data_IF_394917610048
#
_entry.id   IF_394917610048
#
_cell.length_a   1.000
_cell.length_b   1.000
_cell.length_c   1.000
_cell.angle_alpha   90.00
_cell.angle_beta   90.00
_cell.angle_gamma   90.00
#
_symmetry.space_group_name_H-M   'P 1'
#
loop_
_entity.id
_entity.type
_entity.pdbx_description
1 polymer ?
#
# COMPACT_ATOMS: atom_id res chain seq x y z
N UNK A 1 29.41 65.53 -19.36
CA UNK A 1 29.29 63.84 -18.97
C UNK A 1 30.75 63.89 -18.66
N UNK A 2 30.25 63.10 -17.57
CA UNK A 2 31.94 62.98 -16.35
C UNK A 2 32.16 61.84 -16.53
N UNK A 3 33.50 61.81 -16.61
CA UNK A 3 34.26 60.35 -16.64
C UNK A 3 33.57 59.26 -15.55
N UNK A 4 33.32 60.20 -14.39
CA UNK A 4 32.33 59.12 -13.21
C UNK A 4 31.04 58.27 -13.57
N UNK A 5 29.86 58.91 -14.61
CA UNK A 5 29.40 58.11 -14.88
C UNK A 5 29.63 56.77 -16.00
N UNK A 6 30.50 56.99 -16.79
CA UNK A 6 30.92 56.06 -17.66
C UNK A 6 31.81 55.12 -16.79
N UNK A 7 32.66 55.42 -15.25
CA UNK A 7 33.30 54.29 -14.76
C UNK A 7 32.23 53.22 -14.24
N UNK A 8 31.10 54.03 -13.53
CA UNK A 8 30.38 53.45 -12.67
C UNK A 8 29.38 52.69 -13.91
N UNK A 9 29.08 53.37 -14.88
CA UNK A 9 28.29 51.93 -15.93
C UNK A 9 28.70 51.03 -16.31
N UNK A 10 30.61 50.85 -16.53
CA UNK A 10 31.46 50.04 -16.64
C UNK A 10 31.61 49.15 -15.62
N UNK A 11 31.85 49.70 -14.17
CA UNK A 11 31.55 48.91 -12.71
C UNK A 11 30.24 47.96 -12.63
N UNK A 12 28.98 48.74 -13.13
CA UNK A 12 27.77 47.85 -12.40
C UNK A 12 27.47 46.74 -13.84
N UNK A 13 28.02 47.35 -15.10
CA UNK A 13 27.97 45.95 -16.32
C UNK A 13 29.13 45.07 -15.66
N UNK A 14 29.83 45.28 -15.23
CA UNK A 14 30.91 43.80 -14.79
C UNK A 14 30.84 43.36 -13.60
N UNK A 15 29.77 43.77 -12.92
CA UNK A 15 29.48 42.77 -11.91
C UNK A 15 27.68 42.24 -11.92
N UNK A 16 27.33 43.05 -12.56
CA UNK A 16 26.05 42.31 -13.58
C UNK A 16 26.26 41.17 -14.54
N UNK A 17 27.19 41.17 -14.99
CA UNK A 17 27.92 40.28 -16.17
C UNK A 17 28.18 38.79 -15.12
N UNK A 18 28.84 39.14 -14.22
CA UNK A 18 29.95 38.60 -12.93
C UNK A 18 28.91 37.41 -12.24
N UNK A 19 27.79 38.29 -12.30
CA UNK A 19 26.64 37.73 -11.49
C UNK A 19 25.64 36.48 -12.64
N UNK A 20 25.86 37.43 -13.85
CA UNK A 20 25.45 36.21 -14.73
C UNK A 20 26.44 35.38 -14.95
N UNK A 21 27.53 35.18 -14.93
CA UNK A 21 28.42 33.73 -15.65
C UNK A 21 28.07 32.86 -14.41
N UNK A 22 28.26 33.70 -12.76
CA UNK A 22 27.86 32.55 -12.11
C UNK A 22 26.55 31.87 -11.72
N UNK A 23 25.72 32.56 -12.09
CA UNK A 23 24.00 32.04 -12.44
C UNK A 23 24.45 30.76 -13.19
N UNK A 24 25.30 30.93 -14.43
CA UNK A 24 25.52 30.09 -15.84
C UNK A 24 26.21 28.76 -15.42
N UNK A 25 27.42 29.02 -13.92
CA UNK A 25 28.31 28.60 -13.52
C UNK A 25 27.48 27.52 -12.78
N UNK A 26 26.47 27.67 -11.74
CA UNK A 26 25.22 26.84 -11.32
C UNK A 26 24.75 25.78 -11.73
N UNK A 27 24.46 26.48 -12.85
CA UNK A 27 23.56 26.03 -14.13
C UNK A 27 23.94 24.96 -14.61
N UNK A 28 25.47 24.71 -15.02
CA UNK A 28 26.08 23.78 -15.69
C UNK A 28 26.22 22.59 -14.84
N UNK A 29 26.64 23.24 -13.10
CA UNK A 29 27.65 22.26 -11.96
C UNK A 29 26.15 21.48 -11.93
N UNK A 30 24.91 21.95 -12.20
CA UNK A 30 23.56 21.34 -11.57
C UNK A 30 22.83 20.35 -12.64
N UNK A 31 23.39 20.57 -13.24
CA UNK A 31 22.74 20.06 -14.73
C UNK A 31 22.38 18.49 -14.81
N UNK A 32 22.57 18.17 -14.14
CA UNK A 32 22.41 16.28 -13.68
C UNK A 32 22.11 16.20 -12.14
N UNK A 33 21.48 17.10 -11.37
CA UNK A 33 20.65 17.03 -10.43
C UNK A 33 19.16 17.51 -10.41
N UNK A 34 18.73 15.99 -10.00
CA UNK A 34 17.40 15.96 -10.49
C UNK A 34 16.60 17.08 -9.21
N UNK A 35 15.48 17.66 -10.52
CA UNK A 35 14.76 18.67 -9.48
C UNK A 35 15.37 20.36 -9.30
N UNK A 36 16.56 20.05 -9.85
CA UNK A 36 17.22 21.64 -10.04
C UNK A 36 16.47 22.78 -10.92
N UNK A 37 16.37 23.66 -10.76
CA UNK A 37 15.39 24.67 -11.66
C UNK A 37 16.54 25.54 -11.97
N UNK A 38 15.79 25.67 -13.28
CA UNK A 38 17.76 26.83 -14.39
C UNK A 38 17.59 28.00 -13.38
N UNK A 39 18.45 28.59 -13.62
CA UNK A 39 18.26 30.03 -13.12
C UNK A 39 18.68 30.90 -14.36
N UNK A 40 17.85 32.49 -14.48
CA UNK A 40 17.91 33.02 -15.90
C UNK A 40 18.72 34.38 -15.24
N UNK A 41 19.45 35.08 -16.08
CA UNK A 41 19.93 35.91 -15.83
C UNK A 41 19.05 37.32 -16.49
N UNK A 42 18.11 38.17 -15.93
CA UNK A 42 17.38 39.42 -16.44
C UNK A 42 18.28 40.67 -16.34
N UNK A 43 18.61 41.49 -17.15
CA UNK A 43 19.31 42.34 -16.95
C UNK A 43 18.47 43.59 -16.78
N UNK A 44 18.68 44.43 -16.26
CA UNK A 44 17.58 45.62 -16.16
C UNK A 44 18.20 47.17 -15.97
N UNK A 45 17.91 47.58 -16.46
CA UNK A 45 18.18 49.29 -16.40
C UNK A 45 18.11 50.11 -15.29
N UNK A 46 19.16 50.25 -13.90
CA UNK A 46 18.75 51.18 -13.33
C UNK A 46 18.36 53.12 -14.08
N UNK A 47 17.57 53.28 -14.47
CA UNK A 47 17.46 54.54 -14.55
C UNK A 47 16.36 54.95 -13.73
N UNK A 48 17.37 56.16 -13.27
CA UNK A 48 16.58 57.29 -12.73
C UNK A 48 16.30 58.24 -13.63
N UNK A 49 14.83 59.11 -13.75
CA UNK A 49 14.28 59.99 -14.32
C UNK A 49 15.56 61.34 -14.57
N UNK A 50 15.96 61.26 -15.98
CA UNK A 50 17.25 62.26 -16.25
C UNK A 50 18.33 61.39 -16.32
N UNK A 51 18.44 60.22 -15.42
CA UNK A 51 20.31 60.25 -15.42
C UNK A 51 20.77 58.78 -16.04
N UNK A 52 21.48 58.62 -17.24
CA UNK A 52 21.88 57.06 -17.32
C UNK A 52 22.63 56.96 -16.41
N UNK A 53 22.16 55.70 -15.66
CA UNK A 53 22.88 55.04 -14.40
C UNK A 53 22.95 52.82 -14.59
N UNK A 54 24.04 53.03 -15.14
CA UNK A 54 24.05 50.92 -14.97
C UNK A 54 23.22 50.52 -15.27
N UNK A 55 23.38 49.17 -14.98
CA UNK A 55 22.77 48.23 -15.54
C UNK A 55 22.87 47.06 -14.37
N UNK A 56 21.93 46.84 -13.43
CA UNK A 56 21.79 45.43 -12.45
C UNK A 56 21.65 44.12 -13.26
N UNK A 57 21.56 43.23 -12.52
CA UNK A 57 21.19 41.90 -12.86
C UNK A 57 20.25 41.53 -11.84
N UNK A 58 18.91 41.18 -12.34
CA UNK A 58 18.42 40.05 -11.37
C UNK A 58 18.03 38.94 -11.63
N UNK A 59 18.70 37.59 -11.31
CA UNK A 59 18.77 36.31 -10.97
C UNK A 59 17.48 35.43 -10.72
N UNK A 60 16.23 35.29 -11.58
CA UNK A 60 15.58 34.44 -11.28
C UNK A 60 15.28 33.60 -11.88
N UNK A 61 14.99 32.48 -11.01
CA UNK A 61 14.33 31.50 -11.71
C UNK A 61 13.96 30.82 -12.76
N UNK A 62 14.78 30.38 -14.22
CA UNK A 62 13.35 30.15 -15.06
C UNK A 62 12.07 29.36 -14.40
N UNK A 63 11.19 30.33 -15.45
CA UNK A 63 9.77 30.05 -14.36
C UNK A 63 9.48 28.06 -14.78
N UNK A 64 9.88 27.19 -13.74
CA UNK A 64 9.27 25.98 -13.86
C UNK A 64 7.72 26.29 -13.63
N UNK A 65 7.46 25.65 -14.62
CA UNK A 65 5.82 26.07 -15.10
C UNK A 65 5.18 25.51 -13.96
N UNK A 66 4.59 26.16 -12.59
CA UNK A 66 3.73 25.81 -11.62
C UNK A 66 2.99 24.87 -11.58
N UNK A 67 2.29 25.13 -12.68
CA UNK A 67 1.66 23.92 -13.67
C UNK A 67 2.28 22.57 -13.76
N UNK A 68 3.42 22.61 -14.48
CA UNK A 68 4.38 21.13 -14.47
C UNK A 68 4.62 20.79 -13.46
N UNK A 69 5.38 21.41 -12.30
CA UNK A 69 5.40 21.16 -10.83
C UNK A 69 4.18 20.53 -10.62
N UNK A 70 3.68 21.42 -9.79
CA UNK A 70 1.83 20.83 -9.63
C UNK A 70 1.89 18.97 -9.86
N UNK A 71 1.82 18.95 -11.83
CA UNK A 71 1.97 18.15 -12.42
C UNK A 71 2.84 16.55 -11.62
N UNK A 72 3.59 16.90 -12.02
CA UNK A 72 5.30 16.38 -11.44
C UNK A 72 4.91 15.49 -9.85
N UNK A 73 4.55 16.32 -8.97
CA UNK A 73 4.10 15.74 -7.62
C UNK A 73 2.78 14.93 -7.47
N UNK A 74 1.55 15.42 -8.49
CA UNK A 74 0.50 14.40 -8.68
C UNK A 74 0.80 13.39 -9.20
N UNK A 75 1.72 13.09 -10.33
CA UNK A 75 2.32 11.55 -11.00
C UNK A 75 2.91 11.35 -10.09
N UNK A 76 3.87 11.63 -8.95
CA UNK A 76 4.73 10.95 -8.51
C UNK A 76 3.81 10.59 -7.20
N UNK A 77 2.87 11.04 -6.48
CA UNK A 77 2.21 10.55 -5.60
C UNK A 77 0.99 9.41 -6.02
N UNK A 78 0.68 9.68 -7.18
CA UNK A 78 -0.10 8.43 -7.65
C UNK A 78 0.48 7.25 -8.05
N UNK A 79 2.02 7.04 -8.87
CA UNK A 79 2.66 6.08 -8.85
C UNK A 79 3.11 5.73 -7.35
N UNK A 80 3.37 6.37 -6.71
CA UNK A 80 3.80 6.04 -5.05
C UNK A 80 2.74 4.82 -4.63
N UNK A 81 1.22 5.70 -4.86
CA UNK A 81 0.16 4.96 -4.31
C UNK A 81 -0.41 3.47 -5.33
N UNK A 82 0.07 3.66 -6.16
CA UNK A 82 0.05 2.42 -7.39
C UNK A 82 0.70 1.34 -6.44
N UNK A 83 2.53 1.63 -6.71
CA UNK A 83 3.12 0.98 -6.27
C UNK A 83 2.83 0.70 -5.15
N UNK A 84 2.43 1.06 -3.55
CA UNK A 84 2.30 0.67 -3.11
C UNK A 84 1.49 -0.34 -2.51
N UNK A 85 0.24 -0.53 -3.77
CA UNK A 85 -0.46 -1.32 -3.53
C UNK A 85 -0.06 -2.70 -4.51
N UNK A 86 0.34 -2.65 -5.44
CA UNK A 86 1.18 -3.56 -6.50
C UNK A 86 1.87 -4.60 -5.51
N UNK A 87 2.90 -4.25 -4.57
CA UNK A 87 4.02 -4.48 -3.86
C UNK A 87 3.42 -5.29 -2.88
N UNK A 88 2.09 -4.97 -2.67
CA UNK A 88 0.96 -5.40 -1.47
C UNK A 88 0.89 -6.88 -2.10
N UNK A 89 0.10 -6.81 -3.00
CA UNK A 89 -0.32 -8.03 -3.83
C UNK A 89 0.51 -8.97 -4.24
N UNK A 90 1.54 -8.24 -5.09
CA UNK A 90 2.60 -9.35 -5.28
C UNK A 90 2.76 -10.24 -4.45
N UNK A 91 3.14 -9.56 -2.57
CA UNK A 91 3.51 -10.31 -1.67
C UNK A 91 2.76 -11.57 -1.31
N UNK A 92 1.31 -11.01 -1.60
CA UNK A 92 -0.13 -12.47 -1.55
C UNK A 92 -0.18 -12.92 -2.24
N UNK A 93 0.02 -12.52 -3.86
CA UNK A 93 0.15 -13.73 -5.07
C UNK A 93 1.42 -14.48 -4.73
N UNK A 94 2.27 -14.14 -3.79
CA UNK A 94 3.68 -15.37 -3.91
C UNK A 94 3.11 -16.09 -3.09
N UNK A 95 2.09 -16.20 -1.91
CA UNK A 95 2.01 -17.06 -1.11
C UNK A 95 0.96 -18.17 -2.16
N UNK A 96 0.50 -17.58 -3.08
CA UNK A 96 -0.18 -18.65 -3.98
C UNK A 96 0.41 -19.56 -4.78
N UNK A 97 2.11 -19.39 -4.71
CA UNK A 97 2.80 -19.72 -6.06
C UNK A 97 2.96 -19.38 -7.04
N UNK A 98 4.15 -19.73 -7.79
CA UNK A 98 4.14 -19.38 -9.22
C UNK A 98 3.66 -20.68 -9.95
N UNK A 99 3.54 -20.23 -11.57
CA UNK A 99 2.90 -21.60 -12.19
C UNK A 99 4.02 -22.83 -12.23
N UNK A 100 3.39 -23.90 -11.57
CA UNK A 100 3.78 -25.03 -11.82
C UNK A 100 4.52 -25.23 -10.21
N UNK A 101 4.24 -24.73 -9.58
CA UNK A 101 4.87 -24.90 -8.01
C UNK A 101 3.77 -25.86 -7.00
N UNK A 102 2.68 -25.45 -7.50
CA UNK A 102 1.45 -26.69 -7.00
C UNK A 102 1.09 -26.19 -5.29
N UNK A 103 1.08 -24.83 -4.71
CA UNK A 103 1.11 -24.84 -3.49
C UNK A 103 -0.22 -24.18 -3.07
N UNK A 104 -0.67 -23.84 -4.68
CA UNK A 104 -1.75 -22.89 -4.35
C UNK A 104 -2.93 -23.53 -3.76
N UNK A 105 -4.02 -23.02 -2.92
CA UNK A 105 -5.15 -23.63 -2.22
C UNK A 105 -5.92 -24.63 -3.39
N UNK A 106 -5.86 -24.55 -4.76
CA UNK A 106 -6.79 -24.59 -5.37
C UNK A 106 -6.07 -25.88 -5.69
N UNK A 107 -4.86 -26.04 -6.67
CA UNK A 107 -4.00 -27.28 -6.76
C UNK A 107 -3.78 -28.16 -5.32
N UNK A 108 -4.34 -27.97 -4.18
CA UNK A 108 -4.08 -28.91 -3.26
C UNK A 108 -5.73 -29.24 -2.92
N UNK A 109 -6.78 -28.66 -3.42
CA UNK A 109 -7.99 -29.21 -3.67
C UNK A 109 -8.02 -30.14 -4.96
N UNK A 110 -7.41 -29.89 -5.81
CA UNK A 110 -7.25 -30.70 -7.14
C UNK A 110 -6.20 -32.06 -6.18
N UNK A 111 -5.65 -32.19 -5.75
CA UNK A 111 -4.74 -33.46 -4.93
C UNK A 111 -6.08 -33.99 -4.07
N UNK A 112 -6.44 -33.30 -3.36
CA UNK A 112 -7.14 -33.71 -2.25
C UNK A 112 -8.82 -34.49 -3.17
N UNK A 113 -9.13 -34.01 -3.92
CA UNK A 113 -10.16 -34.50 -4.65
C UNK A 113 -9.63 -35.54 -5.30
N UNK A 114 -8.72 -35.83 -6.23
CA UNK A 114 -7.84 -36.85 -6.87
C UNK A 114 -7.65 -38.46 -5.65
N UNK A 115 -7.00 -38.09 -4.73
CA UNK A 115 -7.20 -38.92 -3.01
C UNK A 115 -8.62 -39.25 -2.77
N UNK A 116 -9.49 -38.94 -2.95
CA UNK A 116 -10.42 -38.88 -2.63
C UNK A 116 -11.25 -39.96 -3.68
N UNK A 117 -11.00 -39.78 -5.09
CA UNK A 117 -11.02 -40.49 -5.99
C UNK A 117 -10.98 -41.81 -5.81
N UNK A 118 -9.31 -41.79 -5.40
CA UNK A 118 -8.51 -43.06 -5.64
C UNK A 118 -8.83 -43.98 -4.28
N UNK A 119 -9.27 -43.30 -2.75
CA UNK A 119 -10.01 -44.08 -2.11
C UNK A 119 -11.12 -44.58 -2.15
N UNK A 120 -11.83 -44.44 -3.03
CA UNK A 120 -12.99 -44.86 -4.12
C UNK A 120 -12.88 -46.07 -3.95
N UNK A 121 -11.48 -46.28 -5.19
CA UNK A 121 -11.27 -47.67 -5.91
C UNK A 121 -10.51 -48.92 -4.68
N UNK A 122 -10.06 -47.75 -3.58
CA UNK A 122 -10.04 -49.17 -2.05
C UNK A 122 -10.50 -48.81 -0.73
N UNK A 123 -11.77 -48.76 -0.86
CA UNK A 123 -12.57 -48.00 0.11
C UNK A 123 -12.12 -48.75 1.65
N UNK A 124 -11.71 -50.16 1.58
CA UNK A 124 -11.59 -50.70 2.84
C UNK A 124 -10.15 -50.67 3.41
N UNK A 125 -9.00 -49.45 2.66
CA UNK A 125 -7.23 -49.40 3.08
C UNK A 125 -7.27 -48.04 3.95
N UNK A 126 -6.90 -48.38 5.20
CA UNK A 126 -6.69 -47.44 6.53
C UNK A 126 -5.65 -46.80 5.83
N UNK A 127 -4.62 -46.95 5.14
CA UNK A 127 -3.57 -45.80 4.21
C UNK A 127 -4.57 -45.04 3.16
N UNK A 128 -5.37 -45.24 2.17
CA UNK A 128 -5.43 -44.17 1.14
C UNK A 128 -6.52 -43.56 2.34
N UNK A 129 -7.80 -43.76 3.30
CA UNK A 129 -8.29 -42.89 4.21
C UNK A 129 -7.48 -42.54 4.64
N UNK A 130 -6.20 -42.06 5.63
CA UNK A 130 -5.33 -41.09 5.97
C UNK A 130 -4.63 -40.42 4.71
N UNK A 131 -4.60 -40.63 3.89
CA UNK A 131 -4.22 -39.89 2.43
C UNK A 131 -5.03 -38.53 2.28
N UNK A 132 -6.33 -39.23 1.82
CA UNK A 132 -7.61 -38.48 1.93
C UNK A 132 -7.94 -37.60 2.65
N UNK A 133 -7.60 -37.46 3.85
CA UNK A 133 -7.30 -36.87 5.10
C UNK A 133 -6.42 -35.57 5.14
N UNK A 134 -5.10 -36.49 4.97
CA UNK A 134 -4.00 -35.48 4.54
C UNK A 134 -4.06 -34.43 3.60
N UNK A 135 -4.89 -34.95 2.69
CA UNK A 135 -4.55 -34.00 1.39
C UNK A 135 -5.50 -32.80 1.63
N UNK A 136 -7.07 -33.43 2.18
CA UNK A 136 -8.05 -32.33 2.64
C UNK A 136 -7.34 -31.67 3.76
N UNK A 137 -6.50 -31.78 4.72
CA UNK A 137 -5.59 -30.74 5.93
C UNK A 137 -5.11 -29.76 4.99
N UNK A 138 -3.84 -30.42 4.05
CA UNK A 138 -3.37 -29.41 3.52
C UNK A 138 -3.53 -28.55 2.44
N UNK A 139 -4.80 -28.77 1.76
CA UNK A 139 -5.54 -28.25 1.15
C UNK A 139 -6.06 -26.85 2.20
N UNK A 140 -6.96 -27.46 3.28
CA UNK A 140 -7.11 -26.40 4.19
C UNK A 140 -6.20 -25.06 5.13
N UNK A 141 -4.97 -25.93 5.02
CA UNK A 141 -3.62 -25.59 5.38
C UNK A 141 -3.73 -24.60 4.18
N UNK A 142 -3.28 -24.64 3.28
CA UNK A 142 -2.94 -23.72 2.32
C UNK A 142 -4.03 -22.56 2.11
N UNK A 143 -5.24 -22.78 2.36
CA UNK A 143 -6.15 -21.20 2.69
C UNK A 143 -5.50 -20.62 4.08
N UNK A 144 -5.25 -21.38 4.53
CA UNK A 144 -4.78 -20.62 6.24
C UNK A 144 -3.52 -19.80 6.10
N UNK A 145 -2.42 -20.58 5.21
CA UNK A 145 -1.32 -19.53 4.78
C UNK A 145 -1.20 -18.44 4.05
N UNK A 146 -2.84 -18.58 3.20
CA UNK A 146 -2.87 -17.40 2.33
C UNK A 146 -3.92 -16.62 3.16
N UNK A 147 -4.48 -16.55 3.89
CA UNK A 147 -5.39 -15.96 4.85
C UNK A 147 -3.94 -14.90 5.77
N UNK A 148 -3.37 -15.77 6.51
CA UNK A 148 -1.96 -15.29 7.00
C UNK A 148 -1.08 -14.53 6.44
N UNK A 149 -0.98 -14.52 5.09
CA UNK A 149 0.08 -13.59 4.10
C UNK A 149 -0.73 -12.13 4.15
N UNK A 150 -2.13 -12.22 4.30
CA UNK A 150 -3.26 -11.27 4.20
C UNK A 150 -2.72 -10.50 5.19
N UNK A 151 -3.04 -10.64 6.37
CA UNK A 151 -3.18 -10.53 7.47
C UNK A 151 -1.66 -9.69 7.82
N UNK A 152 -0.45 -10.75 7.32
CA UNK A 152 1.10 -10.20 7.49
C UNK A 152 0.95 -8.72 7.22
N UNK A 153 0.32 -8.80 5.66
CA UNK A 153 0.86 -7.49 5.00
C UNK A 153 -0.36 -6.05 4.95
N UNK A 154 -1.37 -6.47 6.42
CA UNK A 154 -1.99 -5.35 6.91
C UNK A 154 -1.33 -4.82 7.89
N UNK A 155 -0.16 -5.34 8.90
CA UNK A 155 0.30 -5.33 9.88
C UNK A 155 1.78 -4.34 9.09
N UNK A 156 2.18 -5.14 8.20
CA UNK A 156 3.32 -4.56 7.49
C UNK A 156 2.72 -3.20 6.93
N UNK A 157 1.64 -3.13 6.60
CA UNK A 157 1.43 -1.58 5.91
C UNK A 157 1.19 -0.82 6.68
N UNK A 158 0.51 -1.41 8.15
CA UNK A 158 0.60 0.13 9.31
C UNK A 158 1.88 -0.05 9.70
N UNK A 159 3.03 -0.30 9.82
CA UNK A 159 4.46 0.07 10.18
C UNK A 159 4.95 0.54 8.83
N UNK A 160 4.43 0.30 7.55
CA UNK A 160 4.86 1.39 6.70
C UNK A 160 3.89 2.85 7.32
N UNK A 161 2.72 2.69 7.48
CA UNK A 161 1.97 4.28 7.48
C UNK A 161 2.90 4.55 8.78
N UNK A 162 2.91 4.14 9.97
CA UNK A 162 3.88 4.96 10.73
C UNK A 162 5.13 5.77 10.54
N UNK A 163 5.93 4.79 10.03
CA UNK A 163 7.49 5.46 9.17
C UNK A 163 6.90 6.37 8.43
N UNK A 164 5.77 6.56 7.43
CA UNK A 164 6.09 7.62 6.49
C UNK A 164 4.79 8.72 6.83
N UNK A 165 4.21 8.40 7.88
CA UNK A 165 4.17 9.97 8.55
C UNK A 165 4.92 10.32 10.40
N UNK A 166 5.45 9.48 10.25
CA UNK A 166 6.98 10.28 10.83
C UNK A 166 7.77 10.99 10.20
N UNK A 167 8.21 10.23 8.63
CA UNK A 167 9.29 10.80 7.28
C UNK A 167 8.12 12.38 7.19
N UNK A 168 7.11 12.63 6.98
CA UNK A 168 6.82 13.86 6.24
C UNK A 168 6.34 14.73 7.32
N UNK A 169 5.80 14.16 8.88
CA UNK A 169 6.46 15.31 9.63
C UNK A 169 8.13 15.95 10.25
N UNK A 170 8.55 14.94 9.78
CA UNK A 170 10.32 15.57 9.99
C UNK A 170 10.26 16.67 8.70
N UNK A 171 9.70 15.89 7.46
CA UNK A 171 10.01 16.88 6.16
C UNK A 171 9.07 18.30 6.15
N UNK A 172 7.75 18.38 7.32
CA UNK A 172 6.84 19.12 7.27
C UNK A 172 7.49 20.18 8.31
N UNK A 173 8.64 20.08 9.35
CA UNK A 173 9.70 20.73 9.94
C UNK A 173 10.33 21.47 9.37
N UNK A 174 11.25 20.73 8.53
CA UNK A 174 12.16 21.18 7.42
C UNK A 174 11.54 22.07 6.38
N UNK A 175 10.42 21.78 6.59
CA UNK A 175 9.95 22.74 5.09
C UNK A 175 9.38 24.31 5.65
N UNK A 176 8.88 24.01 7.14
CA UNK A 176 8.73 25.36 8.07
C UNK A 176 10.30 25.94 8.05
N UNK A 177 11.26 25.68 9.10
CA UNK A 177 12.56 26.04 8.75
C UNK A 177 12.97 26.76 8.15
N UNK A 178 12.91 25.91 6.38
CA UNK A 178 13.77 26.36 5.48
C UNK A 178 12.26 27.68 4.82
N UNK A 179 11.33 27.45 4.98
CA UNK A 179 10.30 28.73 4.93
C UNK A 179 10.98 30.34 5.72
N UNK A 180 11.28 29.89 7.09
CA UNK A 180 11.86 31.12 7.50
C UNK A 180 13.23 31.79 7.04
N UNK A 181 14.16 31.28 6.43
CA UNK A 181 15.14 31.95 5.73
C UNK A 181 14.95 31.83 4.32
N UNK A 182 14.47 31.42 3.00
CA UNK A 182 14.10 31.48 1.85
C UNK A 182 13.99 32.54 1.55
N UNK A 183 14.14 33.62 1.93
CA UNK A 183 14.47 35.25 1.70
C UNK A 183 15.59 35.50 1.79
N UNK A 184 16.20 34.98 2.29
CA UNK A 184 17.60 35.42 2.18
C UNK A 184 19.09 34.78 1.67
N UNK A 185 18.18 33.20 1.53
CA UNK A 185 19.27 32.11 0.91
C UNK A 185 18.71 31.33 -0.55
N UNK A 186 19.29 31.63 -1.40
CA UNK A 186 19.03 30.62 -2.39
C UNK A 186 19.13 29.37 -2.63
N UNK A 187 20.13 29.46 -1.14
CA UNK A 187 20.17 27.58 -1.44
C UNK A 187 18.87 26.84 -0.32
N UNK A 188 18.57 28.16 0.48
CA UNK A 188 17.29 27.19 1.32
C UNK A 188 15.59 26.97 0.36
N UNK A 189 15.62 28.16 -1.22
CA UNK A 189 14.78 27.43 -1.64
C UNK A 189 14.90 26.05 -2.57
N UNK A 190 16.51 25.65 -3.11
CA UNK A 190 16.79 24.30 -3.53
C UNK A 190 16.44 23.74 -2.55
N UNK A 191 16.44 23.21 -1.54
CA UNK A 191 16.62 22.87 -0.42
C UNK A 191 14.61 22.30 -0.08
N UNK A 192 14.26 23.31 -0.20
CA UNK A 192 12.15 23.35 0.08
C UNK A 192 12.04 22.51 -1.62
N UNK A 193 12.59 23.19 -2.35
CA UNK A 193 12.09 22.97 -3.72
C UNK A 193 11.79 20.97 -3.61
N UNK A 194 13.41 20.52 -3.23
CA UNK A 194 14.03 18.87 -2.91
C UNK A 194 12.86 17.87 -1.42
N UNK A 195 12.52 18.96 -0.35
CA UNK A 195 11.61 18.62 0.43
C UNK A 195 10.16 18.62 -0.13
N UNK A 196 9.49 19.64 -0.93
CA UNK A 196 8.42 18.92 -1.85
C UNK A 196 8.80 18.08 -2.50
N UNK A 197 9.17 17.74 -3.35
CA UNK A 197 9.43 16.53 -4.30
C UNK A 197 9.00 15.67 -3.45
N UNK A 198 10.14 15.74 -2.26
CA UNK A 198 10.08 14.37 -1.68
C UNK A 198 8.95 13.99 -0.38
N UNK A 199 8.09 14.83 -0.36
CA UNK A 199 7.13 15.10 0.79
C UNK A 199 5.39 14.37 -0.65
N UNK A 200 5.81 15.02 -2.00
CA UNK A 200 4.78 14.62 -2.68
C UNK A 200 4.49 13.11 -2.97
N UNK A 201 5.77 12.40 -3.05
CA UNK A 201 5.44 10.91 -3.18
C UNK A 201 4.44 10.61 -1.60
N UNK A 202 4.44 11.18 -0.56
CA UNK A 202 3.77 10.58 0.70
C UNK A 202 2.59 10.71 0.53
N UNK A 203 2.34 11.68 0.30
CA UNK A 203 1.04 12.38 0.10
C UNK A 203 1.09 13.55 -1.19
N UNK A 204 -0.47 13.59 -1.77
CA UNK A 204 -0.82 14.55 -2.67
C UNK A 204 -0.83 15.88 -1.84
N UNK A 205 -0.27 17.16 -2.05
CA UNK A 205 0.05 18.37 -1.53
C UNK A 205 -0.35 19.46 -2.66
N UNK A 206 -1.11 20.46 -2.49
CA UNK A 206 -1.22 21.65 -3.37
C UNK A 206 0.40 22.66 -2.28
N UNK A 207 0.52 23.43 -3.47
CA UNK A 207 2.09 24.38 -2.90
C UNK A 207 1.58 25.28 -3.69
N UNK A 208 1.17 26.66 -2.71
CA UNK A 208 1.39 28.20 -3.14
C UNK A 208 2.85 28.65 -2.68
N UNK A 209 3.41 29.38 -3.66
CA UNK A 209 4.36 30.03 -3.59
C UNK A 209 3.98 31.91 -3.70
N UNK A 210 4.38 32.32 -2.52
CA UNK A 210 4.69 33.75 -2.19
C UNK A 210 5.98 34.43 -2.47
N UNK A 211 5.43 35.58 -3.30
CA UNK A 211 6.16 37.05 -3.70
C UNK A 211 8.12 36.69 -3.03
N UNK A 212 7.56 36.75 -1.72
CA UNK A 212 8.68 36.15 -0.93
C UNK A 212 9.47 35.14 -1.11
N UNK A 213 8.86 34.05 -1.58
CA UNK A 213 9.63 32.80 -2.07
C UNK A 213 9.14 31.80 -1.11
N UNK A 214 8.34 32.41 0.48
CA UNK A 214 7.84 31.33 0.51
C UNK A 214 7.03 30.40 0.67
N UNK A 215 6.56 29.41 0.83
CA UNK A 215 5.34 28.12 0.71
C UNK A 215 4.37 28.37 1.95
N UNK A 216 3.52 28.19 0.97
CA UNK A 216 2.17 27.37 1.60
C UNK A 216 1.66 26.38 1.63
N UNK A 217 2.00 25.12 2.28
CA UNK A 217 1.40 23.69 2.07
C UNK A 217 0.14 22.99 2.47
N UNK A 218 -0.60 22.91 1.65
CA UNK A 218 -1.87 21.99 1.82
C UNK A 218 -2.20 21.05 1.00
N UNK A 219 -3.28 20.12 1.76
CA UNK A 219 -4.22 18.96 1.17
C UNK A 219 -4.82 19.58 0.47
N UNK A 220 -5.29 18.55 -0.19
CA UNK A 220 -6.63 18.87 -1.20
C UNK A 220 -7.31 19.30 -1.02
N UNK A 221 -8.19 19.25 0.45
CA UNK A 221 -9.14 19.48 0.93
C UNK A 221 -9.22 20.96 1.12
N UNK A 222 -7.56 21.32 1.73
CA UNK A 222 -7.34 22.63 2.04
C UNK A 222 -6.77 22.96 3.44
N UNK A 223 -6.79 21.63 4.51
CA UNK A 223 -5.87 21.53 5.15
C UNK A 223 -4.57 22.08 5.61
N UNK A 224 -4.40 23.02 6.19
CA UNK A 224 -2.78 23.41 5.89
C UNK A 224 -2.16 22.33 6.69
N UNK A 225 -1.08 22.05 5.86
CA UNK A 225 0.56 21.13 6.71
C UNK A 225 1.53 22.13 6.65
N UNK A 226 1.95 23.39 6.81
CA UNK A 226 3.16 24.26 6.46
C UNK A 226 2.92 25.37 6.01
N UNK A 227 3.31 26.72 7.04
CA UNK A 227 2.81 27.92 6.34
C UNK A 227 4.36 28.49 6.87
N UNK A 228 4.05 29.88 7.09
CA UNK A 228 4.79 30.68 7.79
C UNK A 228 4.94 30.99 9.36
N UNK A 229 3.52 30.16 10.09
CA UNK A 229 3.34 30.67 10.78
C UNK A 229 3.53 28.97 11.82
N UNK A 230 3.35 28.22 10.95
CA UNK A 230 3.58 26.57 11.66
C UNK A 230 3.50 26.12 10.58
N UNK A 231 3.34 24.33 11.61
CA UNK A 231 3.16 23.24 10.80
C UNK A 231 3.00 22.70 11.41
N UNK A 232 1.93 20.84 10.54
CA UNK A 232 1.09 20.08 10.91
C UNK A 232 1.90 19.05 11.32
N UNK A 233 1.36 17.93 12.23
CA UNK A 233 1.68 16.58 12.37
C UNK A 233 0.40 15.66 11.88
N UNK A 234 1.13 14.67 11.66
CA UNK A 234 0.16 13.60 10.93
C UNK A 234 0.46 12.52 11.89
N UNK A 235 -0.51 12.30 12.41
CA UNK A 235 -0.58 10.40 13.05
C UNK A 235 -1.41 9.53 12.87
N UNK A 236 -1.03 8.16 13.19
CA UNK A 236 -2.09 7.08 12.79
C UNK A 236 -2.85 6.87 13.97
N UNK A 237 -3.87 6.31 13.61
CA UNK A 237 -4.79 6.12 14.12
C UNK A 237 -5.22 4.67 14.12
N UNK A 238 -4.93 3.62 14.72
CA UNK A 238 -5.23 2.04 14.30
C UNK A 238 -6.69 1.98 14.45
N UNK A 239 -7.22 1.20 13.91
CA UNK A 239 -8.89 0.90 14.41
C UNK A 239 -9.25 0.13 13.28
N UNK A 240 -10.56 -0.39 13.30
CA UNK A 240 -11.52 -1.70 12.69
C UNK A 240 -11.00 -0.66 10.92
N UNK A 241 -10.78 0.78 10.89
CA UNK A 241 -10.79 1.50 9.61
C UNK A 241 -9.47 2.37 10.39
N UNK A 242 -8.67 2.29 9.58
CA UNK A 242 -7.33 3.09 9.90
C UNK A 242 -7.59 4.06 9.33
N UNK A 243 -7.08 5.13 10.27
CA UNK A 243 -7.05 6.98 10.47
C UNK A 243 -6.17 7.59 10.62
N UNK A 244 -5.65 8.77 9.57
CA UNK A 244 -4.66 9.83 9.66
C UNK A 244 -5.42 10.79 10.61
N UNK A 245 -4.65 10.98 11.67
CA UNK A 245 -5.05 12.08 12.41
C UNK A 245 -4.54 13.51 11.78
N UNK A 246 -4.62 14.87 12.14
CA UNK A 246 -4.09 15.69 11.59
C UNK A 246 -3.77 16.89 13.22
N UNK A 247 -2.86 17.16 13.08
CA UNK A 247 -2.56 18.51 14.83
C UNK A 247 -1.94 19.42 14.35
N UNK A 248 -2.00 20.30 14.68
CA UNK A 248 -1.24 21.84 14.62
C UNK A 248 -0.13 21.53 15.81
N UNK A 249 1.22 21.94 15.04
CA UNK A 249 2.42 22.02 16.15
C UNK A 249 2.84 23.38 15.64
N UNK A 250 3.30 23.90 17.53
CA UNK A 250 3.63 25.27 17.73
C UNK A 250 5.17 25.09 17.46
N UNK A 251 5.99 25.64 16.88
CA UNK A 251 6.90 25.71 16.21
C UNK A 251 8.16 25.91 17.73
N UNK A 252 7.56 26.77 18.66
CA UNK A 252 8.74 27.34 19.98
C UNK A 252 8.64 26.36 20.80
N UNK A 253 7.09 25.73 21.38
CA UNK A 253 6.61 25.17 22.15
C UNK A 253 6.99 23.73 21.61
N UNK A 254 6.95 23.45 20.92
CA UNK A 254 6.39 21.86 20.23
C UNK A 254 5.35 21.47 20.76
N UNK A 255 4.28 21.85 21.34
CA UNK A 255 2.99 22.03 21.44
C UNK A 255 1.81 21.16 20.25
N UNK A 256 1.21 20.16 20.40
CA UNK A 256 0.57 19.64 19.46
C UNK A 256 -1.04 19.71 20.05
N UNK A 257 -1.66 20.28 18.89
CA UNK A 257 -3.24 20.30 19.40
C UNK A 257 -4.11 19.54 18.00
N UNK A 258 -5.09 18.91 18.47
CA UNK A 258 -5.55 17.88 17.50
C UNK A 258 -6.55 18.89 16.56
N UNK A 259 -6.19 18.72 15.47
CA UNK A 259 -7.45 19.68 14.54
C UNK A 259 -8.42 18.61 13.78
N UNK A 260 -7.74 17.45 13.45
CA UNK A 260 -8.74 16.63 12.97
C UNK A 260 -8.29 15.03 13.29
N UNK A 261 -9.39 14.51 14.03
CA UNK A 261 -9.39 12.85 14.11
C UNK A 261 -9.65 11.87 12.77
N UNK A 262 -9.88 12.70 11.34
CA UNK A 262 -9.47 11.50 10.21
C UNK A 262 -9.73 12.60 9.14
N UNK A 263 -8.55 12.84 7.99
CA UNK A 263 -8.13 13.32 7.38
C UNK A 263 -8.00 12.31 5.82
N UNK A 264 -8.48 11.61 5.99
CA UNK A 264 -8.44 10.18 4.86
C UNK A 264 -8.75 10.50 3.79
N UNK A 265 -9.81 11.39 3.97
CA UNK A 265 -10.81 12.11 2.13
C UNK A 265 -10.24 13.13 1.34
N UNK A 266 -8.94 13.99 2.63
CA UNK A 266 -7.94 15.46 2.30
C UNK A 266 -7.04 14.43 1.69
N UNK A 267 -6.21 13.41 1.77
CA UNK A 267 -5.31 12.12 1.51
C UNK A 267 -6.15 11.53 0.27
N UNK A 268 -5.46 12.39 -1.41
CA UNK A 268 -6.35 11.59 -2.14
C UNK A 268 -5.25 11.00 -3.38
N UNK A 269 -3.89 10.84 -2.84
CA UNK A 269 -2.92 10.00 -3.69
C UNK A 269 -1.57 9.99 -2.60
N UNK A 270 -0.68 9.20 -2.98
CA UNK A 270 0.33 9.00 -2.45
C UNK A 270 0.69 7.73 -1.75
N UNK A 271 1.93 7.45 -1.30
CA UNK A 271 2.48 6.08 -0.56
C UNK A 271 1.31 6.06 0.20
N UNK A 272 0.92 7.22 1.19
CA UNK A 272 0.08 6.93 2.78
C UNK A 272 -1.56 6.96 2.31
N UNK A 273 -2.02 7.38 0.82
CA UNK A 273 -3.25 6.74 0.49
C UNK A 273 -3.25 4.98 0.12
N UNK A 274 -2.29 4.75 -0.87
CA UNK A 274 -2.18 3.49 -0.81
C UNK A 274 -2.57 2.42 -0.36
N UNK A 275 -1.36 2.43 0.95
CA UNK A 275 -1.74 1.96 1.98
C UNK A 275 -2.76 1.90 3.01
N UNK A 276 -3.32 2.95 2.81
CA UNK A 276 -4.54 3.28 3.61
C UNK A 276 -5.77 2.50 2.64
N UNK A 277 -5.63 2.63 1.57
CA UNK A 277 -6.72 1.92 0.76
C UNK A 277 -6.62 0.09 0.96
N UNK A 278 -5.71 0.30 0.98
CA UNK A 278 -4.65 -1.18 1.23
C UNK A 278 -5.25 -1.81 2.82
N UNK A 279 -5.35 -0.88 3.55
CA UNK A 279 -5.85 -1.68 4.84
C UNK A 279 -7.36 -1.71 4.72
N UNK A 280 -8.16 -0.41 4.53
CA UNK A 280 -9.28 -1.00 4.74
C UNK A 280 -10.20 -0.79 4.00
N UNK A 281 -9.49 -1.37 2.22
CA UNK A 281 -10.77 -1.80 1.54
C UNK A 281 -10.23 -3.08 0.86
N UNK A 282 -8.99 -3.46 -0.04
CA UNK A 282 -8.39 -4.21 -0.33
C UNK A 282 -7.95 -5.54 0.44
N UNK A 283 -7.40 -5.48 1.20
CA UNK A 283 -6.73 -6.32 2.44
C UNK A 283 -7.83 -7.51 2.99
N UNK A 284 -9.33 -6.71 3.55
CA UNK A 284 -10.34 -6.65 4.01
C UNK A 284 -11.21 -7.92 2.72
N UNK A 285 -11.05 -6.69 1.86
CA UNK A 285 -11.74 -7.68 0.73
C UNK A 285 -11.27 -9.03 0.81
N UNK A 286 -10.00 -9.33 0.39
CA UNK A 286 -9.07 -10.58 -0.06
C UNK A 286 -9.18 -11.32 1.10
N UNK A 287 -9.01 -10.90 1.95
CA UNK A 287 -9.32 -11.57 3.46
C UNK A 287 -11.21 -12.35 3.31
N UNK A 288 -12.12 -11.77 3.20
CA UNK A 288 -13.27 -12.35 3.38
C UNK A 288 -13.63 -13.12 1.99
N UNK A 289 -13.03 -12.76 0.65
CA UNK A 289 -12.98 -13.66 -0.35
C UNK A 289 -12.03 -15.08 -0.44
N UNK A 290 -11.13 -15.61 0.44
CA UNK A 290 -10.46 -16.71 0.82
C UNK A 290 -11.37 -17.28 2.12
N UNK A 291 -11.83 -16.32 2.86
CA UNK A 291 -12.90 -17.58 3.91
C UNK A 291 -13.98 -17.46 3.05
N UNK A 292 -14.47 -16.94 2.13
CA UNK A 292 -15.49 -17.35 2.02
C UNK A 292 -15.74 -18.44 0.99
N UNK A 293 -14.73 -18.35 0.15
CA UNK A 293 -14.38 -19.78 -0.49
C UNK A 293 -13.85 -20.94 0.41
N UNK A 294 -13.18 -21.00 1.15
CA UNK A 294 -12.68 -21.68 2.42
C UNK A 294 -14.16 -22.72 3.00
N UNK A 295 -14.93 -21.72 3.20
CA UNK A 295 -15.88 -21.89 3.78
C UNK A 295 -17.10 -22.69 3.04
N UNK A 296 -17.26 -22.18 1.75
CA UNK A 296 -18.21 -22.95 0.72
C UNK A 296 -17.96 -24.18 0.68
N UNK A 297 -16.50 -24.49 0.42
CA UNK A 297 -15.72 -25.78 -0.09
C UNK A 297 -16.18 -26.27 1.32
N UNK A 298 -15.89 -26.50 2.89
CA UNK A 298 -16.50 -27.18 3.90
C UNK A 298 -17.68 -27.38 4.12
N UNK A 299 -18.58 -26.35 3.58
CA UNK A 299 -20.00 -26.31 4.08
C UNK A 299 -20.35 -27.82 2.97
N UNK A 300 -19.33 -27.33 1.64
CA UNK A 300 -19.94 -28.78 0.60
C UNK A 300 -19.56 -30.00 0.97
N UNK A 301 -18.62 -29.84 1.23
CA UNK A 301 -17.52 -31.24 2.41
C UNK A 301 -18.60 -31.59 2.96
N UNK A 302 -18.93 -30.96 4.01
CA UNK A 302 -19.51 -31.43 5.01
C UNK A 302 -21.23 -31.87 5.10
N UNK A 303 -21.68 -31.22 4.21
CA UNK A 303 -23.33 -31.68 3.46
C UNK A 303 -23.23 -33.14 2.93
N UNK A 304 -22.02 -33.23 2.10
CA UNK A 304 -22.23 -34.89 1.64
C UNK A 304 -21.47 -35.10 2.40
N UNK A 305 -20.19 -35.65 3.34
CA UNK A 305 -19.97 -36.17 4.59
C UNK A 305 -21.02 -36.34 5.42
N UNK A 306 -22.05 -35.28 5.74
CA UNK A 306 -23.13 -35.82 6.70
C UNK A 306 -24.30 -36.41 6.30
N UNK A 307 -24.43 -37.49 4.87
CA UNK A 307 -24.90 -38.12 4.68
C UNK A 307 -23.99 -39.78 4.56
N UNK A 308 -23.01 -39.62 4.88
CA UNK A 308 -22.24 -41.45 5.40
C UNK A 308 -22.56 -41.19 6.73
N UNK A 309 -21.81 -42.79 6.49
CA UNK A 309 -22.08 -44.02 7.88
C UNK A 309 -21.00 -44.76 7.84
N UNK A 310 -20.45 -44.90 8.75
CA UNK A 310 -19.49 -46.12 9.06
C UNK A 310 -19.96 -47.60 8.49
N UNK A 311 -19.08 -48.28 8.14
CA UNK A 311 -19.59 -49.67 7.67
C UNK A 311 -20.32 -50.17 8.56
N UNK A 312 -21.24 -50.76 8.18
CA UNK A 312 -22.16 -51.38 9.18
C UNK A 312 -23.02 -50.97 9.62
N UNK A 313 -23.23 -49.60 9.86
CA UNK A 313 -23.92 -48.28 10.44
C UNK A 313 -25.39 -48.13 9.75
N UNK A 314 -26.57 -47.89 10.42
CA UNK A 314 -27.46 -47.45 9.64
C UNK A 314 -28.00 -45.58 10.32
N UNK A 315 -26.99 -45.11 11.25
CA UNK A 315 -27.15 -43.53 11.11
C UNK A 315 -25.81 -42.84 11.03
N UNK A 316 -25.58 -42.05 10.60
CA UNK A 316 -24.48 -41.10 10.53
C UNK A 316 -23.68 -40.80 12.12
N UNK A 317 -22.66 -41.11 11.70
CA UNK A 317 -21.74 -40.25 13.28
C UNK A 317 -21.80 -39.08 13.97
N UNK A 318 -22.40 -37.91 13.07
CA UNK A 318 -22.60 -36.88 13.55
C UNK A 318 -21.84 -35.83 13.90
N UNK A 319 -20.51 -36.36 13.23
CA UNK A 319 -19.38 -35.45 13.28
C UNK A 319 -19.38 -34.70 11.69
N UNK A 320 -18.74 -33.61 12.32
CA UNK A 320 -18.41 -32.70 10.74
C UNK A 320 -16.98 -32.98 10.33
N UNK A 321 -16.46 -33.20 8.94
CA UNK A 321 -15.52 -33.47 8.20
C UNK A 321 -14.66 -32.72 8.47
N UNK A 322 -15.28 -31.60 8.65
CA UNK A 322 -13.96 -29.90 8.40
C UNK A 322 -14.56 -29.30 9.40
N UNK A 323 -14.27 -28.54 10.45
CA UNK A 323 -14.55 -27.95 11.59
C UNK A 323 -13.35 -26.54 11.20
N UNK A 324 -14.73 -25.06 11.89
CA UNK A 324 -14.50 -24.13 11.54
C UNK A 324 -13.69 -23.14 12.96
N UNK A 325 -12.83 -22.88 13.56
CA UNK A 325 -12.42 -21.89 14.99
C UNK A 325 -12.04 -20.68 14.56
N UNK A 326 -12.65 -19.53 14.56
CA UNK A 326 -12.53 -18.14 14.69
C UNK A 326 -12.03 -18.06 13.03
N UNK A 327 -12.79 -18.45 11.96
CA UNK A 327 -12.51 -18.08 10.69
C UNK A 327 -11.21 -19.26 10.20
N UNK A 328 -10.39 -19.74 10.76
CA UNK A 328 -9.70 -20.87 10.47
C UNK A 328 -10.41 -22.29 10.29
N UNK A 329 -10.44 -23.05 8.93
CA UNK A 329 -10.79 -24.24 8.85
C UNK A 329 -9.89 -25.56 8.85
N UNK A 330 -9.94 -26.75 9.49
CA UNK A 330 -9.61 -27.43 9.13
C UNK A 330 -10.37 -29.30 9.51
N UNK A 331 -8.99 -29.76 8.86
CA UNK A 331 -10.20 -31.42 9.06
C UNK A 331 -10.35 -31.57 10.48
N UNK A 332 -11.62 -32.41 10.85
CA UNK A 332 -11.62 -32.65 12.20
C UNK A 332 -10.81 -33.95 12.77
N UNK A 333 -9.47 -32.74 13.76
CA UNK A 333 -8.54 -34.21 14.58
C UNK A 333 -8.93 -35.61 15.16
N UNK A 334 -10.15 -35.36 15.48
CA UNK A 334 -10.70 -37.08 15.54
C UNK A 334 -10.47 -37.79 14.46
N UNK A 335 -10.92 -37.15 13.26
CA UNK A 335 -10.96 -38.34 11.90
C UNK A 335 -9.02 -38.67 11.73
N UNK A 336 -8.27 -37.17 12.10
CA UNK A 336 -6.83 -37.48 11.47
C UNK A 336 -6.05 -38.61 13.03
N UNK A 337 -6.79 -38.51 13.56
CA UNK A 337 -5.85 -39.10 14.68
C UNK A 337 -6.74 -41.21 14.77
N UNK A 338 -7.84 -40.65 13.76
CA UNK A 338 -8.10 -42.93 13.28
C UNK A 338 -8.79 -42.79 12.04
N UNK A 339 -7.87 -42.43 11.25
CA UNK A 339 -8.56 -42.64 10.06
C UNK A 339 -9.19 -43.74 9.53
N UNK A 340 -9.44 -44.58 10.36
CA UNK A 340 -10.12 -46.07 10.35
C UNK A 340 -11.91 -45.41 10.78
N UNK A 341 -11.93 -44.79 11.56
CA UNK A 341 -13.16 -43.78 11.14
C UNK A 341 -13.69 -43.01 10.50
N UNK A 342 -13.19 -42.61 9.22
CA UNK A 342 -13.57 -42.22 8.19
C UNK A 342 -14.54 -42.79 7.83
N UNK A 343 -15.64 -42.25 8.14
CA UNK A 343 -17.21 -42.97 7.14
C UNK A 343 -17.05 -42.42 5.20
N UNK A 344 -17.24 -43.68 4.92
CA UNK A 344 -17.48 -43.16 3.14
C UNK A 344 -18.34 -44.26 2.73
N UNK A 345 -19.01 -45.04 3.48
CA UNK A 345 -20.31 -45.49 2.99
C UNK A 345 -21.49 -45.36 3.10
N UNK A 346 -22.49 -44.88 2.23
CA UNK A 346 -23.50 -44.46 2.36
C UNK A 346 -24.71 -45.90 2.08
N UNK A 347 -25.95 -45.58 3.25
CA UNK A 347 -27.20 -46.56 3.26
C UNK A 347 -27.93 -46.31 2.06
N UNK A 348 -27.56 -47.60 1.02
CA UNK A 348 -28.86 -47.40 -0.30
C UNK A 348 -29.81 -48.76 0.32
N UNK A 349 -31.22 -48.28 -0.10
CA UNK A 349 -32.37 -48.96 0.14
C UNK A 349 -32.99 -49.38 1.56
N UNK A 350 -32.59 -48.31 2.77
CA UNK A 350 -32.97 -48.84 4.20
C UNK A 350 -31.70 -50.36 4.56
N UNK A 351 -30.83 -50.54 3.99
CA UNK A 351 -30.51 -51.88 4.72
C UNK A 351 -29.06 -51.31 5.70
N UNK A 352 -28.89 -52.25 6.92
CA UNK A 352 -27.79 -51.65 7.70
C UNK A 352 -26.45 -52.03 6.76
N UNK A 353 -25.63 -50.50 7.16
CA UNK A 353 -24.55 -51.00 6.58
C UNK A 353 -24.48 -50.76 5.59
N UNK A 354 -24.36 -49.26 5.07
CA UNK A 354 -23.88 -48.86 3.30
C UNK A 354 -23.13 -49.48 2.93
N UNK A 355 -22.89 -50.29 1.55
CA UNK A 355 -21.77 -51.44 1.15
C UNK A 355 -20.64 -50.25 1.50
N UNK A 356 -19.45 -50.87 1.72
CA UNK A 356 -18.26 -50.39 1.52
C UNK A 356 -17.55 -49.70 0.40
N UNK A 357 -18.22 -49.65 -0.61
CA UNK A 357 -18.58 -49.46 -2.28
C UNK A 357 -17.99 -48.08 -2.66
N UNK A 358 -17.41 -47.16 -1.54
CA UNK A 358 -16.60 -45.98 -2.15
C UNK A 358 -17.41 -44.84 -2.64
N UNK A 359 -18.97 -45.00 -2.51
CA UNK A 359 -20.39 -44.19 -3.04
C UNK A 359 -19.94 -42.82 -2.16
N UNK A 360 -19.52 -43.01 -0.97
CA UNK A 360 -19.40 -41.89 -0.35
C UNK A 360 -18.01 -41.02 -0.79
N UNK A 361 -16.76 -41.67 -1.13
CA UNK A 361 -15.78 -41.01 -1.59
C UNK A 361 -15.96 -40.59 -2.75
N UNK A 362 -16.96 -41.45 -3.80
CA UNK A 362 -17.18 -40.67 -5.10
C UNK A 362 -17.74 -39.34 -5.04
N UNK A 363 -19.37 -39.44 -4.23
CA UNK A 363 -19.62 -38.30 -4.03
C UNK A 363 -19.01 -36.77 -3.52
N UNK A 364 -17.71 -37.32 -2.63
CA UNK A 364 -16.97 -36.57 -2.28
C UNK A 364 -16.12 -35.53 -2.96
N UNK A 365 -15.70 -36.84 -4.09
CA UNK A 365 -14.76 -36.43 -4.94
C UNK A 365 -15.23 -35.52 -5.97
N UNK A 366 -16.59 -35.65 -5.94
CA UNK A 366 -17.56 -34.91 -7.42
C UNK A 366 -18.10 -33.42 -7.02
N UNK A 367 -17.83 -32.73 -6.09
CA UNK A 367 -18.03 -31.31 -5.16
C UNK A 367 -17.16 -31.38 -6.43
N UNK A 368 -15.87 -31.47 -6.80
CA UNK A 368 -15.12 -30.87 -7.52
C UNK A 368 -15.62 -30.46 -8.99
N UNK A 369 -16.39 -31.46 -9.45
CA UNK A 369 -17.15 -31.10 -10.95
C UNK A 369 -18.55 -30.24 -10.63
N UNK A 370 -18.66 -30.38 -9.72
CA UNK A 370 -19.87 -29.72 -9.21
C UNK A 370 -19.91 -27.75 -9.13
N UNK A 371 -19.11 -27.70 -8.28
CA UNK A 371 -18.41 -26.43 -8.26
C UNK A 371 -18.02 -25.53 -9.68
N UNK A 372 -17.64 -26.32 -10.65
CA UNK A 372 -17.05 -25.81 -11.88
C UNK A 372 -18.54 -25.54 -12.93
N UNK A 373 -19.83 -25.33 -12.77
CA UNK A 373 -21.19 -25.45 -13.62
C UNK A 373 -21.83 -24.40 -12.96
#
# INVERSE_FOLDING_TARGET
MSLYVALNTAVSGLFANQRAIAATSENIANVNTPNFSRREAHFETDAIPNQFSGVDVEIVRAAVDRFLQGAAFGGAADEAASRAVADALSRIEASLGGPGENISYANKLDEAFATLTQLSANPSSTAAKADALFALQAAFDAFSRTAAAVVAESDAALGRLNADTARVNALLDEVYRLNQVVQDSAGAADLLDQRLAELSTYLSINVARSEDGRVDVTLRDGATLANSAGFAALGVAAGPQTTITLSSVDPDSGAASLLSSDVNAGIQSGEIRGLIDLRNVELPRLQALVEATARGVADELNAVYAGNVAVGATTPLGQALIVEAQGVFSVNSVLLADPASFAIARPTGGAAGGANDGSGAISLANIATTAAA
#
